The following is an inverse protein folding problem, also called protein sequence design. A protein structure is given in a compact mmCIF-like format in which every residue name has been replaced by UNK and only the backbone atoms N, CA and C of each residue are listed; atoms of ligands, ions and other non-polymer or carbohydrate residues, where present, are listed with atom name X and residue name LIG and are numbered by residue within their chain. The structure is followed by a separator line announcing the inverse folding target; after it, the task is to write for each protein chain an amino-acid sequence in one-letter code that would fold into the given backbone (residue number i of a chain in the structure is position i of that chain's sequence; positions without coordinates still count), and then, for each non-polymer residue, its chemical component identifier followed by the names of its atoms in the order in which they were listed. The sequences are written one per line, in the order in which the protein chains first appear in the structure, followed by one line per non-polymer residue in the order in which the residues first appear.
data_IF_204991315452
#
_entry.id   IF_204991315452
#
_cell.length_a   1.000
_cell.length_b   1.000
_cell.length_c   1.000
_cell.angle_alpha   90.00
_cell.angle_beta   90.00
_cell.angle_gamma   90.00
#
_symmetry.space_group_name_H-M   'P 1'
#
loop_
_entity.id
_entity.type
_entity.pdbx_description
1 polymer ?
#
# COMPACT_ATOMS: atom_id res chain seq x y z
N UNK A 1 9.24 1.39 -7.51
CA UNK A 1 8.25 2.31 -7.43
C UNK A 1 6.81 1.49 -7.58
N UNK A 2 5.94 1.75 -6.34
CA UNK A 2 4.56 1.09 -7.13
C UNK A 2 3.93 1.74 -7.59
N UNK A 3 3.20 1.04 -8.77
CA UNK A 3 2.62 1.77 -9.84
C UNK A 3 1.03 1.96 -9.89
N UNK A 4 -0.03 2.48 -10.54
CA UNK A 4 -1.03 2.14 -10.56
C UNK A 4 -1.17 0.81 -11.22
N UNK A 5 -0.91 0.57 -12.35
CA UNK A 5 -1.08 -0.71 -13.23
C UNK A 5 -0.73 -2.01 -12.68
N UNK A 6 0.24 -2.08 -11.47
CA UNK A 6 0.67 -3.02 -10.53
C UNK A 6 -0.49 -3.19 -9.30
N UNK A 7 -0.72 -2.12 -8.73
CA UNK A 7 -2.23 -2.32 -7.89
C UNK A 7 -3.10 -2.66 -8.54
N UNK A 8 -3.75 -1.93 -9.97
CA UNK A 8 -4.79 -2.52 -10.66
C UNK A 8 -4.99 -3.78 -10.93
N UNK A 9 -3.85 -4.71 -10.89
CA UNK A 9 -3.16 -5.99 -11.35
C UNK A 9 -3.78 -7.20 -10.11
N UNK A 10 -2.96 -6.36 -9.06
CA UNK A 10 -2.97 -7.02 -7.70
C UNK A 10 -4.37 -7.29 -7.16
N UNK A 11 -5.27 -6.19 -7.26
CA UNK A 11 -6.16 -5.92 -6.48
C UNK A 11 -7.79 -6.70 -7.39
N UNK A 12 -7.84 -7.17 -8.38
CA UNK A 12 -8.24 -8.22 -9.35
C UNK A 12 -8.42 -9.46 -9.13
N UNK A 13 -6.82 -9.84 -8.50
CA UNK A 13 -6.48 -11.48 -7.89
C UNK A 13 -6.75 -11.33 -6.33
N UNK A 14 -6.43 -10.35 -5.55
CA UNK A 14 -6.58 -10.11 -4.45
C UNK A 14 -6.76 -8.95 -3.23
N UNK A 15 -7.27 -9.32 -2.04
CA UNK A 15 -7.87 -7.92 -1.76
C UNK A 15 -6.66 -7.57 -0.52
N UNK A 16 -5.50 -7.88 -0.26
CA UNK A 16 -4.15 -7.20 0.31
C UNK A 16 -2.99 -7.39 -0.08
N UNK A 17 -2.64 -6.31 0.52
CA UNK A 17 -1.16 -5.89 0.03
C UNK A 17 -0.32 -5.50 1.25
N UNK A 18 0.99 -6.09 1.33
CA UNK A 18 1.35 -5.92 2.63
C UNK A 18 2.83 -4.75 1.86
N UNK A 19 3.22 -3.83 2.87
CA UNK A 19 4.16 -2.65 2.09
C UNK A 19 5.01 -2.80 3.37
N UNK A 20 6.09 -2.16 3.12
CA UNK A 20 7.08 -1.87 4.36
C UNK A 20 7.83 -0.11 4.00
N UNK A 21 7.89 0.35 5.36
CA UNK A 21 8.37 1.92 5.13
C UNK A 21 10.34 1.40 4.83
N UNK A 22 10.99 2.23 4.39
CA UNK A 22 12.35 2.21 4.48
C UNK A 22 13.23 1.55 5.79
N UNK A 23 12.27 2.15 6.79
CA UNK A 23 12.76 1.66 8.65
C UNK A 23 12.11 0.29 8.53
N UNK A 24 12.35 -0.87 7.88
CA UNK A 24 10.98 -1.91 8.05
C UNK A 24 10.04 -2.37 8.44
N UNK A 25 9.21 -1.02 9.23
CA UNK A 25 7.78 -0.70 9.68
C UNK A 25 6.76 -1.09 8.94
N UNK A 26 6.17 -2.45 9.38
CA UNK A 26 5.18 -2.89 8.43
C UNK A 26 3.94 -2.33 8.25
N UNK A 27 3.24 -2.66 7.01
CA UNK A 27 2.37 -1.98 6.44
C UNK A 27 1.02 -2.77 5.53
N UNK A 28 0.01 -2.54 5.65
CA UNK A 28 -0.98 -3.54 5.53
C UNK A 28 -1.90 -2.42 4.60
N UNK A 29 -2.47 -2.90 3.23
CA UNK A 29 -3.43 -2.67 2.76
C UNK A 29 -4.46 -3.71 2.31
N UNK A 30 -5.99 -3.41 2.64
CA UNK A 30 -6.87 -3.90 2.70
C UNK A 30 -7.85 -2.98 1.83
N UNK A 31 -8.14 -3.52 0.64
CA UNK A 31 -9.10 -3.38 -0.43
C UNK A 31 -10.65 -3.47 0.07
N UNK A 32 -11.47 -2.89 0.22
CA UNK A 32 -13.05 -3.08 0.18
C UNK A 32 -13.75 -2.30 -0.89
N UNK A 33 -14.69 -1.35 -0.08
CA UNK A 33 -14.84 -0.39 -1.09
C UNK A 33 -13.68 1.24 -1.07
N UNK A 34 -12.70 0.84 -0.55
CA UNK A 34 -11.68 1.87 -0.36
C UNK A 34 -10.40 0.95 -0.38
N UNK A 35 -9.29 1.63 0.01
CA UNK A 35 -8.47 1.11 0.48
C UNK A 35 -7.75 1.58 1.46
N UNK A 36 -8.23 0.44 2.97
CA UNK A 36 -7.48 1.04 4.53
C UNK A 36 -6.42 0.29 4.50
N UNK A 37 -5.84 1.35 5.42
CA UNK A 37 -4.19 1.16 5.94
C UNK A 37 -3.96 1.00 7.02
N UNK A 38 -3.83 -0.13 7.74
CA UNK A 38 -3.49 -0.34 8.99
C UNK A 38 -1.64 -0.66 8.90
N UNK A 39 -1.14 0.51 9.22
CA UNK A 39 0.68 -0.31 10.26
C UNK A 39 0.84 1.17 11.02
N UNK A 40 2.49 0.65 11.47
CA UNK A 40 3.07 2.04 12.11
C UNK A 40 2.06 2.74 13.07
N UNK A 41 1.38 2.34 13.53
CA UNK A 41 0.76 3.47 14.62
C UNK A 41 -0.53 4.41 14.16
N UNK A 42 -0.89 3.94 12.65
CA UNK A 42 -1.25 5.04 12.07
C UNK A 42 -2.55 3.86 11.06
N UNK A 43 -3.68 4.88 11.20
CA UNK A 43 -4.46 3.80 10.13
C UNK A 43 -5.34 4.79 9.53
N UNK A 44 -6.03 4.84 8.11
CA UNK A 44 -6.46 6.03 7.51
C UNK A 44 -6.73 5.10 6.49
N UNK A 45 -7.78 5.70 5.76
CA UNK A 45 -8.15 5.26 4.13
C UNK A 45 -8.24 6.03 2.97
N UNK A 46 -7.70 5.86 1.66
CA UNK A 46 -7.42 5.66 0.83
C UNK A 46 -8.42 5.60 -0.58
N UNK A 47 -8.93 6.47 -1.36
CA UNK A 47 -10.20 6.20 -2.29
C UNK A 47 -10.17 5.49 -3.25
N UNK A 48 -8.44 5.70 -3.86
CA UNK A 48 -8.70 5.01 -5.23
C UNK A 48 -7.13 4.49 -5.24
N UNK A 49 -7.05 3.83 -6.62
CA UNK A 49 -5.50 3.26 -7.07
C UNK A 49 -4.78 4.63 -7.23
N UNK A 50 -5.01 5.70 -7.45
CA UNK A 50 -4.38 6.63 -7.92
C UNK A 50 -3.54 7.68 -6.53
N UNK A 51 -4.46 8.06 -5.71
CA UNK A 51 -4.32 8.20 -3.99
C UNK A 51 -3.16 7.40 -3.53
N UNK A 52 -3.46 5.68 -3.80
CA UNK A 52 -2.17 4.63 -3.00
C UNK A 52 -1.47 5.07 -3.87
N UNK A 53 -1.39 5.02 -5.47
CA UNK A 53 0.15 4.80 -6.09
C UNK A 53 1.10 6.31 -5.33
N UNK A 54 0.00 7.33 -5.24
CA UNK A 54 0.97 8.68 -4.57
C UNK A 54 1.49 8.37 -3.56
N UNK A 55 0.95 7.63 -2.77
CA UNK A 55 0.83 7.98 -1.03
C UNK A 55 2.25 6.83 -0.82
N UNK A 56 2.20 5.40 -1.99
CA UNK A 56 3.39 4.82 -1.91
C UNK A 56 4.34 5.17 -2.37
N UNK A 57 4.42 5.98 -3.28
CA UNK A 57 5.85 6.66 -3.55
C UNK A 57 6.11 7.60 -2.70
N UNK A 58 5.23 8.57 -2.09
CA UNK A 58 5.46 9.82 -1.46
C UNK A 58 6.22 9.25 0.13
N UNK A 59 6.01 7.82 0.40
CA UNK A 59 6.79 7.66 1.66
C UNK A 59 7.66 6.13 1.59
N UNK A 60 8.09 6.32 0.03
CA UNK A 60 8.91 5.26 -0.11
C UNK A 60 8.84 3.70 0.42
N UNK A 61 7.57 3.49 0.07
CA UNK A 61 7.29 2.06 -0.14
C UNK A 61 7.61 1.11 -0.45
N UNK A 62 8.03 -0.03 -0.26
CA UNK A 62 8.59 -1.09 -0.58
C UNK A 62 8.13 -2.63 -0.41
N UNK A 63 7.69 -3.42 -1.04
CA UNK A 63 7.50 -4.57 -1.42
C UNK A 63 8.35 -5.67 -0.24
N UNK A 64 9.96 -5.40 -0.13
CA UNK A 64 10.14 -5.97 0.72
C UNK A 64 10.71 -5.41 1.93
N UNK A 65 10.90 -5.73 3.13
CA UNK A 65 11.65 -5.37 3.77
C UNK A 65 13.08 -5.04 3.53
N UNK A 66 14.16 -3.65 3.55
CA UNK A 66 15.16 -3.38 3.77
C UNK A 66 16.06 -4.56 4.42
N UNK A 67 17.10 -5.03 3.71
CA UNK A 67 18.28 -5.86 4.71
C UNK A 67 18.96 -5.20 6.06
#
# INVERSE_FOLDING_TARGET
MITKEFLEKHFKLHNKLVLYTPSNVKVVFTKESHFHMDGGYHNFDLMDVEDFAEFCNARDLVLEPAE
#
